data_IF_675130308008
#
_entry.id   IF_675130308008
#
_cell.length_a   1.000
_cell.length_b   1.000
_cell.length_c   1.000
_cell.angle_alpha   90.00
_cell.angle_beta   90.00
_cell.angle_gamma   90.00
#
_symmetry.space_group_name_H-M   'P 1'
#
loop_
_entity.id
_entity.type
_entity.pdbx_description
1 polymer ?
#
# COMPACT_ATOMS: atom_id res chain seq x y z
N UNK A 1 -16.64 -19.89 -1.67
CA UNK A 1 -15.06 -20.02 -1.98
C UNK A 1 -14.46 -20.32 -0.91
N UNK A 2 -13.50 -21.00 -1.09
CA UNK A 2 -12.13 -20.81 0.00
C UNK A 2 -11.42 -20.38 -0.99
N UNK A 3 -10.63 -18.93 -0.67
CA UNK A 3 -9.93 -18.16 -1.25
C UNK A 3 -8.34 -19.14 -1.90
N UNK A 4 -8.69 -19.00 -3.40
CA UNK A 4 -7.11 -19.51 -3.64
C UNK A 4 -5.74 -18.62 -3.61
N UNK A 5 -5.00 -19.63 -3.04
CA UNK A 5 -3.60 -18.94 -2.34
C UNK A 5 -3.35 -17.59 -3.45
N UNK A 6 -2.76 -17.03 -3.25
CA UNK A 6 -2.30 -15.97 -3.93
C UNK A 6 -0.39 -16.20 -4.04
N UNK A 7 -0.19 -16.77 -5.38
CA UNK A 7 1.07 -17.09 -5.75
C UNK A 7 2.13 -15.88 -6.30
N UNK A 8 1.45 -15.15 -7.23
CA UNK A 8 2.28 -13.99 -7.72
C UNK A 8 2.11 -12.99 -7.54
N UNK A 9 2.97 -11.72 -7.54
CA UNK A 9 2.33 -10.31 -7.80
C UNK A 9 1.41 -9.68 -8.76
N UNK A 10 0.70 -10.63 -9.31
CA UNK A 10 0.33 -10.03 -10.53
C UNK A 10 -1.61 -10.38 -10.58
N UNK A 11 -1.51 -11.72 -9.30
CA UNK A 11 -2.61 -12.20 -8.86
C UNK A 11 -3.22 -10.97 -7.54
N UNK A 12 -1.77 -11.06 -6.62
CA UNK A 12 -1.58 -9.90 -5.66
C UNK A 12 -2.16 -8.49 -5.88
N UNK A 13 -1.40 -8.02 -6.91
CA UNK A 13 -2.32 -6.89 -7.33
C UNK A 13 -3.45 -6.73 -8.27
N UNK A 14 -4.04 -7.98 -8.60
CA UNK A 14 -4.89 -8.27 -9.40
C UNK A 14 -4.54 -7.20 -11.31
N UNK A 15 -3.91 -7.76 -11.63
CA UNK A 15 -2.80 -7.23 -12.85
C UNK A 15 -2.40 -8.11 -13.91
N UNK A 16 -2.52 -8.37 -14.89
CA UNK A 16 -1.55 -9.39 -15.72
C UNK A 16 -0.43 -8.68 -16.59
N UNK A 17 0.90 -9.65 -16.40
CA UNK A 17 1.79 -9.25 -17.50
C UNK A 17 2.74 -10.05 -16.90
N UNK A 18 3.77 -10.67 -18.08
CA UNK A 18 4.99 -11.62 -18.00
C UNK A 18 5.71 -11.43 -17.26
N UNK A 19 6.03 -9.97 -16.99
CA UNK A 19 6.92 -9.59 -15.79
C UNK A 19 6.73 -8.22 -15.11
N UNK A 20 6.76 -8.56 -13.86
CA UNK A 20 6.35 -7.78 -12.70
C UNK A 20 7.80 -7.26 -12.28
N UNK A 21 7.63 -5.46 -12.22
CA UNK A 21 8.14 -4.72 -11.83
C UNK A 21 8.23 -3.76 -10.62
N UNK A 22 8.64 -3.49 -9.75
CA UNK A 22 8.24 -1.74 -8.86
C UNK A 22 9.39 -1.39 -8.15
N UNK A 23 9.03 -0.29 -7.98
CA UNK A 23 9.84 0.80 -7.74
C UNK A 23 9.31 1.99 -6.89
N UNK A 24 10.13 3.30 -6.89
CA UNK A 24 9.64 4.43 -5.98
C UNK A 24 10.25 5.73 -6.70
N UNK A 25 10.00 7.15 -7.43
CA UNK A 25 10.46 8.26 -7.23
C UNK A 25 10.29 8.59 -5.87
N UNK A 26 11.69 8.82 -5.62
CA UNK A 26 11.95 9.09 -3.98
C UNK A 26 12.56 10.66 -4.42
N UNK A 27 11.70 11.10 -3.24
CA UNK A 27 11.26 12.85 -3.56
C UNK A 27 11.83 13.35 -2.32
N UNK A 28 12.45 14.91 -1.91
CA UNK A 28 12.24 15.41 -0.76
C UNK A 28 11.59 17.04 -1.15
N UNK A 29 11.69 17.73 -0.12
CA UNK A 29 11.41 19.54 -0.06
C UNK A 29 12.39 19.74 0.72
N UNK A 30 13.85 20.50 -0.42
CA UNK A 30 14.13 20.69 0.05
C UNK A 30 14.56 22.66 -0.17
N UNK A 31 14.11 23.32 1.09
CA UNK A 31 14.02 25.05 0.91
C UNK A 31 12.78 25.17 0.25
N UNK A 32 11.99 24.62 0.18
CA UNK A 32 10.51 24.19 -0.82
C UNK A 32 11.01 24.43 -2.13
N UNK A 33 11.74 23.67 -2.45
CA UNK A 33 12.06 23.00 -4.35
C UNK A 33 11.70 21.88 -3.75
N UNK A 34 10.60 21.18 -4.41
CA UNK A 34 10.27 20.01 -5.22
C UNK A 34 11.66 19.21 -5.76
N UNK A 35 12.63 18.03 -5.08
CA UNK A 35 13.48 17.66 -5.72
C UNK A 35 13.38 16.05 -6.03
N UNK A 36 13.75 15.25 -6.65
CA UNK A 36 13.95 13.76 -6.62
C UNK A 36 15.02 13.17 -7.54
N UNK A 37 15.09 12.06 -6.84
CA UNK A 37 16.43 11.47 -6.92
C UNK A 37 16.30 10.64 -8.05
N UNK A 38 17.21 10.62 -9.27
CA UNK A 38 17.74 9.77 -10.32
C UNK A 38 19.08 9.44 -9.76
N UNK A 39 18.74 7.97 -10.15
CA UNK A 39 19.92 6.95 -10.61
C UNK A 39 20.38 6.50 -11.66
N UNK A 40 21.63 6.61 -11.76
CA UNK A 40 22.97 6.24 -13.11
C UNK A 40 22.85 4.50 -13.22
N UNK A 41 22.74 4.07 -14.32
CA UNK A 41 22.44 2.81 -14.37
C UNK A 41 23.97 2.50 -15.29
N UNK A 42 25.24 2.39 -15.35
CA UNK A 42 26.52 1.84 -15.98
C UNK A 42 26.04 1.01 -17.19
N UNK A 43 25.46 -0.16 -16.64
CA UNK A 43 25.17 -1.00 -17.86
C UNK A 43 24.31 -0.61 -18.51
N UNK A 44 23.60 0.07 -19.04
CA UNK A 44 22.19 0.47 -19.82
C UNK A 44 22.74 2.38 -19.94
N UNK A 45 23.36 2.93 -19.27
CA UNK A 45 23.75 4.36 -19.62
C UNK A 45 22.50 5.52 -19.44
N UNK A 46 21.77 5.09 -18.87
CA UNK A 46 20.54 5.76 -18.33
C UNK A 46 20.17 6.38 -17.10
N UNK A 47 19.50 7.27 -17.03
CA UNK A 47 19.19 8.17 -15.75
C UNK A 47 17.65 7.81 -15.63
N UNK A 48 17.26 7.18 -14.77
CA UNK A 48 15.84 6.50 -14.09
C UNK A 48 15.62 6.42 -12.84
N UNK A 49 14.18 5.78 -12.38
CA UNK A 49 14.11 5.97 -10.80
C UNK A 49 14.62 4.54 -10.25
N UNK A 50 14.69 4.15 -9.38
CA UNK A 50 15.12 2.99 -8.61
C UNK A 50 13.88 2.07 -8.74
N UNK A 51 14.25 1.08 -9.15
CA UNK A 51 13.54 0.17 -9.75
C UNK A 51 13.76 -1.65 -10.29
N UNK A 52 13.56 -2.62 -9.67
CA UNK A 52 13.78 -3.50 -10.17
C UNK A 52 12.78 -4.86 -9.90
N UNK A 53 13.17 -6.38 -10.58
CA UNK A 53 11.93 -6.80 -10.65
C UNK A 53 11.10 -7.58 -9.29
N UNK A 54 9.80 -8.23 -9.51
CA UNK A 54 9.39 -8.73 -8.28
C UNK A 54 10.04 -10.13 -7.98
N UNK A 55 10.36 -10.80 -6.92
CA UNK A 55 10.98 -11.79 -6.58
C UNK A 55 9.54 -12.87 -6.47
N UNK A 56 10.27 -14.39 -6.58
CA UNK A 56 9.15 -15.37 -6.02
C UNK A 56 8.62 -15.30 -4.15
N UNK A 57 7.56 -14.84 -3.81
CA UNK A 57 6.76 -14.54 -2.87
C UNK A 57 6.13 -13.30 -2.58
N UNK A 58 6.82 -12.39 -3.33
CA UNK A 58 7.20 -10.78 -3.26
C UNK A 58 5.90 -9.84 -4.04
N UNK A 59 5.32 -9.18 -2.90
CA UNK A 59 4.09 -8.68 -3.89
C UNK A 59 5.18 -7.18 -4.52
N UNK A 60 4.17 -6.41 -5.35
CA UNK A 60 4.83 -5.16 -5.94
C UNK A 60 5.26 -3.75 -4.53
N UNK A 61 4.28 -3.62 -3.74
CA UNK A 61 4.85 -2.87 -2.80
C UNK A 61 5.78 -3.32 -2.14
N UNK A 62 6.39 -4.10 -1.10
CA UNK A 62 7.90 -5.13 -1.21
C UNK A 62 8.65 -5.29 -1.57
N UNK A 63 8.50 -5.62 -3.40
CA UNK A 63 9.70 -5.40 -3.66
C UNK A 63 10.15 -3.28 -4.38
N UNK A 64 9.15 -2.82 -4.25
CA UNK A 64 9.18 -1.49 -4.52
C UNK A 64 10.22 -1.03 -3.29
N UNK A 65 10.12 -1.67 -2.03
CA UNK A 65 10.75 -0.83 -0.60
C UNK A 65 12.08 -1.91 -1.07
N UNK A 66 12.30 -3.05 -0.88
CA UNK A 66 13.62 -3.94 -1.26
C UNK A 66 14.28 -2.86 -2.20
N UNK A 67 13.82 -2.60 -3.52
CA UNK A 67 14.93 -2.40 -4.69
C UNK A 67 14.93 -1.33 -4.20
N UNK A 68 14.13 -0.11 -3.47
CA UNK A 68 14.62 1.48 -3.37
C UNK A 68 16.15 0.95 -2.59
N UNK A 69 15.86 0.29 -1.30
CA UNK A 69 16.93 0.00 -0.35
C UNK A 69 18.19 -0.62 -1.22
N UNK A 70 17.98 -1.65 -2.01
CA UNK A 70 19.53 -2.02 -2.92
C UNK A 70 19.79 -1.31 -3.89
N UNK A 71 19.01 -0.19 -5.03
CA UNK A 71 19.79 0.49 -5.49
C UNK A 71 20.31 2.10 -4.75
N UNK A 72 20.07 2.12 -3.43
CA UNK A 72 20.11 3.55 -2.92
C UNK A 72 20.40 3.27 -1.66
N UNK A 73 20.16 2.57 -0.64
CA UNK A 73 20.47 2.08 0.54
C UNK A 73 19.37 2.61 1.13
N UNK A 74 18.67 3.49 0.84
CA UNK A 74 17.47 4.70 1.79
C UNK A 74 16.86 3.17 2.07
N UNK A 75 16.35 3.52 3.41
CA UNK A 75 14.75 2.61 4.13
C UNK A 75 13.59 3.75 3.85
N UNK A 76 12.87 3.01 3.10
CA UNK A 76 11.43 4.18 2.53
C UNK A 76 10.20 3.36 2.81
N UNK A 77 8.89 4.70 3.20
CA UNK A 77 7.79 4.05 3.33
C UNK A 77 7.14 4.65 1.75
N UNK A 78 6.60 3.49 1.20
CA UNK A 78 5.43 4.06 -0.03
C UNK A 78 4.20 5.58 0.26
N UNK A 79 4.51 6.22 -0.22
CA UNK A 79 3.56 7.40 -0.59
C UNK A 79 2.30 7.36 -1.74
N UNK A 80 1.98 8.04 -2.23
CA UNK A 80 1.16 8.28 -3.09
C UNK A 80 1.16 7.08 -4.61
N UNK A 81 0.04 6.41 -4.79
CA UNK A 81 0.60 5.77 -5.87
C UNK A 81 0.83 6.88 -7.29
N UNK A 82 1.94 6.35 -8.36
CA UNK A 82 2.23 7.24 -8.94
C UNK A 82 1.79 5.96 -10.26
N UNK A 83 1.96 6.56 -12.20
CA UNK A 83 1.42 6.00 -13.48
C UNK A 83 2.32 4.71 -13.31
N UNK A 84 1.18 3.59 -13.92
CA UNK A 84 2.33 2.51 -14.34
C UNK A 84 2.73 3.01 -15.12
N UNK A 85 4.26 1.97 -15.49
CA UNK A 85 4.80 1.74 -16.88
C UNK A 85 4.42 0.77 -17.67
N UNK A 86 4.13 0.54 -18.49
CA UNK A 86 3.91 -0.79 -19.32
C UNK A 86 4.58 -0.65 -20.53
N UNK A 87 5.48 -1.74 -21.23
CA UNK A 87 6.12 -2.01 -22.15
C UNK A 87 6.28 -3.38 -22.23
N UNK A 88 6.95 -3.78 -23.75
CA UNK A 88 7.28 -4.72 -24.19
C UNK A 88 8.62 -5.18 -23.94
N UNK A 89 9.25 -6.09 -23.52
CA UNK A 89 10.54 -6.51 -23.59
C UNK A 89 11.24 -7.66 -24.44
N UNK A 90 11.93 -7.58 -24.90
CA UNK A 90 12.27 -8.72 -26.16
C UNK A 90 11.33 -9.05 -27.33
N UNK A 91 11.22 -9.99 -27.80
CA UNK A 91 10.60 -10.31 -29.00
C UNK A 91 8.86 -10.24 -28.09
N UNK A 92 8.51 -10.68 -27.32
CA UNK A 92 6.86 -10.67 -27.02
C UNK A 92 6.46 -10.58 -25.78
N UNK A 93 7.22 -10.07 -24.59
CA UNK A 93 6.78 -10.58 -23.49
C UNK A 93 6.27 -9.38 -22.69
N UNK A 94 5.12 -8.92 -21.99
CA UNK A 94 4.66 -7.61 -21.88
C UNK A 94 5.30 -7.42 -20.01
N UNK A 95 5.88 -6.28 -19.82
CA UNK A 95 6.54 -5.86 -18.32
C UNK A 95 5.95 -4.56 -18.10
N UNK A 96 5.26 -4.78 -16.41
CA UNK A 96 4.12 -4.00 -15.89
C UNK A 96 5.27 -3.66 -14.72
N UNK A 97 5.52 -2.47 -15.06
CA UNK A 97 6.52 -1.71 -13.85
C UNK A 97 5.30 -0.65 -12.60
N UNK A 98 5.70 -1.05 -11.55
CA UNK A 98 4.52 0.11 -10.53
C UNK A 98 5.49 0.77 -9.58
N UNK A 99 5.21 2.02 -9.84
CA UNK A 99 5.69 3.02 -9.03
C UNK A 99 4.76 3.48 -8.01
N UNK A 100 5.01 4.37 -6.86
CA UNK A 100 5.03 4.93 -5.88
C UNK A 100 5.92 6.25 -5.65
N UNK A 101 5.06 7.30 -5.04
CA UNK A 101 6.11 8.18 -4.54
C UNK A 101 6.77 7.90 -3.23
N UNK A 102 7.93 8.38 -2.41
CA UNK A 102 8.54 7.90 -1.24
C UNK A 102 9.37 9.23 -0.78
N UNK A 103 9.18 9.66 0.46
CA UNK A 103 9.28 11.23 0.72
C UNK A 103 10.66 10.61 1.48
N UNK A 104 11.73 11.62 1.13
CA UNK A 104 13.29 11.52 2.08
C UNK A 104 13.30 12.40 3.06
N UNK A 105 13.35 12.33 3.76
CA UNK A 105 13.27 13.45 5.30
C UNK A 105 14.97 13.49 5.55
N UNK A 106 15.98 12.27 5.42
CA UNK A 106 16.74 12.58 5.67
C UNK A 106 17.90 13.36 4.66
N UNK A 107 18.95 14.21 5.11
CA UNK A 107 19.96 14.72 4.13
C UNK A 107 21.26 13.94 4.05
N UNK A 108 21.61 12.80 5.05
CA UNK A 108 22.12 11.62 3.92
C UNK A 108 21.67 11.03 2.77
N UNK A 109 22.54 11.05 1.77
CA UNK A 109 22.61 9.89 0.72
C UNK A 109 23.52 8.50 1.02
N UNK A 110 22.69 7.39 1.45
CA UNK A 110 23.29 6.36 1.56
C UNK A 110 23.93 5.34 0.51
N UNK A 111 24.94 5.12 0.55
CA UNK A 111 25.44 4.29 -0.37
C UNK A 111 24.69 3.15 -1.24
N UNK A 112 24.88 2.97 -2.83
CA UNK A 112 23.95 1.86 -3.31
C UNK A 112 24.65 0.57 -2.57
N UNK A 113 24.05 -0.52 -2.65
CA UNK A 113 24.31 -1.83 -2.28
C UNK A 113 25.71 -2.51 -3.45
N UNK A 114 25.46 -2.06 -4.58
CA UNK A 114 26.07 -2.54 -6.16
C UNK A 114 26.21 -1.86 -6.54
N UNK A 115 27.75 -0.69 -6.68
CA UNK A 115 27.83 0.29 -7.72
C UNK A 115 28.07 -0.29 -9.03
N UNK A 116 28.45 -1.44 -9.26
CA UNK A 116 28.02 -2.33 -10.71
C UNK A 116 26.57 -1.85 -11.14
N UNK A 117 25.66 -1.77 -10.83
CA UNK A 117 24.06 -1.34 -10.27
C UNK A 117 24.11 -0.36 -10.52
N UNK A 118 23.95 0.23 -9.84
CA UNK A 118 24.14 1.80 -9.85
C UNK A 118 25.85 2.53 -8.80
N UNK A 119 26.14 3.62 -9.78
CA UNK A 119 27.05 4.19 -9.74
C UNK A 119 26.90 5.20 -9.36
N UNK A 120 26.17 6.08 -9.54
CA UNK A 120 25.54 7.75 -9.24
C UNK A 120 24.17 7.78 -8.91
N UNK A 121 23.99 8.80 -7.92
CA UNK A 121 22.30 9.47 -7.52
C UNK A 121 22.66 10.78 -7.71
N UNK A 122 21.75 11.58 -8.15
CA UNK A 122 21.78 12.92 -8.48
C UNK A 122 19.96 13.20 -7.80
N UNK A 123 20.17 13.87 -6.38
CA UNK A 123 19.04 14.80 -6.55
C UNK A 123 18.35 16.20 -7.26
N UNK A 124 17.43 16.05 -7.70
CA UNK A 124 17.41 17.38 -9.18
C UNK A 124 16.46 18.01 -8.72
N UNK A 125 15.89 19.23 -9.13
CA UNK A 125 14.72 19.79 -9.00
C UNK A 125 14.11 19.23 -10.31
N UNK A 126 12.51 19.26 -9.65
CA UNK A 126 11.66 18.53 -11.09
C UNK A 126 11.60 18.33 -12.14
N UNK A 127 11.93 19.89 -12.14
CA UNK A 127 11.90 19.99 -13.80
C UNK A 127 13.13 19.91 -14.71
N UNK A 128 13.91 19.75 -13.50
CA UNK A 128 15.51 19.12 -14.48
C UNK A 128 15.43 17.80 -14.52
N UNK A 129 14.83 17.12 -13.00
CA UNK A 129 14.75 16.07 -13.65
C UNK A 129 13.83 15.35 -14.73
N UNK A 130 12.58 16.33 -14.82
CA UNK A 130 11.79 15.61 -16.15
C UNK A 130 12.35 15.60 -17.91
N UNK A 131 13.92 16.90 -18.08
CA UNK A 131 14.99 16.81 -18.92
C UNK A 131 15.94 16.08 -18.56
N UNK A 132 16.09 15.44 -17.68
CA UNK A 132 17.58 14.69 -17.42
C UNK A 132 16.56 12.99 -17.86
N UNK A 133 15.88 12.34 -17.28
CA UNK A 133 15.22 11.29 -17.27
C UNK A 133 15.17 10.55 -18.50
N UNK A 134 15.88 9.52 -18.83
CA UNK A 134 16.34 8.80 -19.93
C UNK A 134 15.22 8.03 -20.73
N UNK A 135 14.48 7.95 -20.27
CA UNK A 135 13.29 7.35 -20.47
C UNK A 135 11.87 8.17 -21.31
N UNK A 136 11.61 8.77 -21.81
CA UNK A 136 10.13 9.82 -21.82
C UNK A 136 9.03 9.26 -21.12
N UNK A 137 8.26 7.76 -21.61
CA UNK A 137 7.69 6.96 -20.39
C UNK A 137 7.69 7.65 -18.96
N UNK A 138 8.88 7.62 -18.47
CA UNK A 138 9.23 8.14 -16.94
C UNK A 138 9.14 9.37 -16.65
N UNK A 139 8.82 10.21 -17.45
CA UNK A 139 8.14 11.48 -17.03
C UNK A 139 6.45 11.76 -16.91
N UNK A 140 5.79 10.77 -17.68
CA UNK A 140 4.80 10.84 -16.54
C UNK A 140 4.42 10.48 -14.98
N UNK A 141 5.67 9.93 -14.40
CA UNK A 141 5.73 9.61 -12.86
C UNK A 141 6.19 11.28 -12.06
N UNK A 142 6.98 11.95 -12.72
CA UNK A 142 6.99 13.59 -12.71
C UNK A 142 6.46 14.40 -12.88
N UNK A 143 5.55 14.50 -13.67
CA UNK A 143 4.39 15.53 -13.73
C UNK A 143 2.82 14.57 -12.87
N UNK A 144 3.23 14.04 -13.06
CA UNK A 144 1.50 13.30 -11.43
C UNK A 144 2.57 13.98 -10.25
N UNK A 145 4.09 13.54 -9.95
CA UNK A 145 4.24 13.55 -8.68
C UNK A 145 4.28 15.37 -8.43
N UNK A 146 5.06 16.40 -9.88
CA UNK A 146 4.57 18.04 -9.44
C UNK A 146 3.48 18.11 -9.66
N UNK A 147 2.02 17.75 -10.20
CA UNK A 147 0.75 18.08 -9.58
C UNK A 147 0.14 17.61 -8.19
N UNK A 148 1.18 16.34 -7.52
CA UNK A 148 0.94 15.86 -6.53
C UNK A 148 1.12 16.92 -5.53
N UNK A 149 2.34 17.91 -5.71
CA UNK A 149 3.32 18.95 -4.61
C UNK A 149 2.19 19.92 -5.12
N UNK A 150 1.74 20.36 -5.97
CA UNK A 150 1.37 21.28 -5.71
C UNK A 150 -0.29 21.52 -5.58
N UNK A 151 -0.50 20.82 -5.55
CA UNK A 151 -2.02 20.60 -4.91
C UNK A 151 -2.23 19.66 -3.52
N UNK A 152 -1.06 20.07 -2.41
CA UNK A 152 -1.02 19.76 -1.19
C UNK A 152 -0.70 17.89 -0.71
N UNK A 153 -0.92 17.44 -1.99
CA UNK A 153 -1.77 15.19 -1.80
C UNK A 153 -0.31 14.40 -1.84
N UNK A 154 0.79 14.83 -2.21
CA UNK A 154 1.85 14.16 -1.98
C UNK A 154 2.11 14.00 -0.92
N UNK A 155 1.82 14.36 0.44
CA UNK A 155 1.92 13.93 1.90
C UNK A 155 0.76 13.04 2.74
N UNK A 156 0.08 12.62 1.18
CA UNK A 156 -1.22 11.75 1.55
C UNK A 156 -0.81 10.48 2.40
N UNK A 157 -1.64 10.64 3.43
CA UNK A 157 -1.90 9.59 4.60
C UNK A 157 -2.81 7.81 3.85
N UNK A 158 -2.10 7.08 4.42
CA UNK A 158 -2.80 6.31 4.27
C UNK A 158 -3.93 5.53 5.16
N UNK A 159 -5.37 5.40 5.11
CA UNK A 159 -6.53 4.75 5.28
C UNK A 159 -6.54 3.53 5.01
N UNK A 160 -5.92 2.19 5.97
CA UNK A 160 -5.88 0.93 5.13
C UNK A 160 -7.09 0.07 6.10
N UNK A 161 -7.76 -0.43 5.15
CA UNK A 161 -8.71 -1.54 5.07
C UNK A 161 -8.52 -3.37 5.46
N UNK A 162 -8.45 -3.59 6.46
CA UNK A 162 -7.69 -5.12 6.51
C UNK A 162 -9.18 -5.98 6.67
N UNK A 163 -9.54 -6.86 5.41
CA UNK A 163 -10.06 -7.92 5.88
C UNK A 163 -9.47 -8.56 7.16
N UNK A 164 -9.86 -9.44 8.06
CA UNK A 164 -9.52 -10.15 8.94
C UNK A 164 -9.11 -11.31 7.95
N UNK A 165 -7.71 -12.45 8.57
CA UNK A 165 -6.92 -13.30 7.49
C UNK A 165 -8.42 -14.89 7.57
N UNK A 166 -8.20 -15.60 6.89
CA UNK A 166 -9.57 -17.16 6.77
C UNK A 166 -9.51 -17.64 8.15
N UNK A 167 -10.49 -17.70 8.66
CA UNK A 167 -10.90 -18.01 9.98
C UNK A 167 -11.67 -19.40 9.58
N UNK A 168 -11.85 -20.11 10.40
CA UNK A 168 -12.35 -21.67 10.36
C UNK A 168 -14.02 -21.63 10.26
N UNK A 169 -14.88 -22.09 9.95
CA UNK A 169 -15.99 -21.93 8.79
C UNK A 169 -16.76 -21.70 9.79
N UNK A 170 -17.98 -20.95 10.09
CA UNK A 170 -18.65 -20.69 11.28
C UNK A 170 -19.67 -22.09 11.27
N UNK A 171 -20.21 -23.23 10.37
CA UNK A 171 -20.22 -24.49 10.53
C UNK A 171 -19.48 -25.58 11.09
N UNK A 172 -18.28 -25.30 11.64
CA UNK A 172 -17.62 -25.91 12.36
C UNK A 172 -17.04 -25.55 13.72
N UNK A 173 -17.95 -24.18 14.46
CA UNK A 173 -17.38 -23.87 15.38
C UNK A 173 -18.29 -23.69 16.21
N UNK A 174 -18.27 -24.65 17.44
CA UNK A 174 -19.44 -24.73 18.19
C UNK A 174 -19.51 -23.30 19.52
N UNK A 175 -18.05 -23.09 19.84
CA UNK A 175 -18.45 -21.56 20.91
C UNK A 175 -18.48 -20.91 20.32
N UNK A 176 -18.65 -19.30 20.90
CA UNK A 176 -18.64 -17.97 21.00
C UNK A 176 -18.14 -17.32 19.64
N UNK A 177 -19.08 -16.64 18.49
CA UNK A 177 -18.17 -16.48 17.46
C UNK A 177 -17.08 -15.51 17.61
N UNK A 178 -17.71 -14.45 18.62
CA UNK A 178 -16.09 -13.89 19.19
C UNK A 178 -14.68 -13.98 19.36
N UNK A 179 -15.03 -15.34 19.59
CA UNK A 179 -13.65 -16.42 20.04
C UNK A 179 -13.05 -17.37 18.62
N UNK A 180 -13.45 -17.33 17.65
CA UNK A 180 -13.80 -17.91 16.46
C UNK A 180 -12.07 -17.51 15.73
N UNK A 181 -11.19 -18.69 15.69
CA UNK A 181 -9.97 -18.12 15.71
C UNK A 181 -9.25 -18.19 14.00
N UNK A 182 -8.32 -17.92 13.86
CA UNK A 182 -7.85 -18.23 12.34
C UNK A 182 -7.37 -19.71 11.88
N UNK A 183 -7.82 -20.16 10.98
CA UNK A 183 -7.32 -21.61 10.33
C UNK A 183 -5.74 -21.36 9.74
N UNK A 184 -4.92 -21.97 9.98
CA UNK A 184 -3.40 -22.33 9.84
C UNK A 184 -3.35 -21.47 8.38
N UNK A 185 -4.13 -21.90 7.43
CA UNK A 185 -3.74 -21.01 6.03
C UNK A 185 -4.32 -19.12 6.44
N UNK A 186 -4.57 -19.31 6.70
CA UNK A 186 -5.19 -17.50 7.73
C UNK A 186 -4.00 -17.25 8.38
N UNK A 187 -3.36 -18.26 9.74
CA UNK A 187 -1.76 -17.57 10.38
C UNK A 187 -0.74 -17.17 9.28
N UNK A 188 -0.47 -18.35 7.85
CA UNK A 188 -0.07 -17.58 7.13
C UNK A 188 -0.48 -16.39 5.97
N UNK A 189 -1.47 -16.03 5.99
CA UNK A 189 -1.99 -14.90 5.54
C UNK A 189 -1.88 -13.86 6.31
N UNK A 190 -1.66 -13.96 7.69
CA UNK A 190 -1.02 -12.90 8.81
C UNK A 190 0.05 -12.65 8.82
N UNK A 191 1.05 -13.35 8.09
CA UNK A 191 2.45 -13.91 8.59
C UNK A 191 2.75 -12.95 7.06
N UNK A 192 2.30 -12.99 6.18
CA UNK A 192 2.62 -12.13 4.87
C UNK A 192 1.81 -10.91 4.50
N UNK A 193 0.81 -10.77 5.34
CA UNK A 193 0.29 -9.40 5.58
C UNK A 193 1.18 -8.48 6.49
N UNK A 194 2.51 -9.36 7.18
CA UNK A 194 3.88 -8.54 7.79
C UNK A 194 4.79 -7.70 6.94
N UNK A 195 4.76 -8.27 5.31
CA UNK A 195 6.04 -7.52 4.88
C UNK A 195 5.06 -6.35 4.29
N UNK A 196 3.75 -7.11 3.32
CA UNK A 196 3.05 -6.19 2.78
C UNK A 196 2.61 -4.73 3.50
N UNK A 197 1.82 -4.85 5.00
CA UNK A 197 2.10 -3.49 5.58
C UNK A 197 3.21 -2.43 6.34
N UNK A 198 4.05 -3.45 5.69
CA UNK A 198 5.86 -3.07 6.02
C UNK A 198 6.03 -2.12 5.24
N UNK A 199 5.14 -1.97 3.67
CA UNK A 199 5.78 -1.05 2.90
C UNK A 199 5.19 0.54 3.29
N UNK A 200 4.24 0.54 4.07
CA UNK A 200 3.68 2.25 4.32
C UNK A 200 4.38 2.22 5.95
N UNK A 201 4.42 3.64 6.15
CA UNK A 201 4.03 3.56 7.42
C UNK A 201 2.85 4.08 8.43
N UNK A 202 3.13 2.83 9.03
CA UNK A 202 2.04 3.02 10.18
C UNK A 202 1.55 3.00 11.43
N UNK A 203 1.46 4.29 12.09
CA UNK A 203 2.12 4.35 13.34
C UNK A 203 0.50 3.75 14.47
N UNK A 204 -0.43 3.55 13.48
CA UNK A 204 -1.75 3.21 14.75
C UNK A 204 -2.49 1.73 13.82
N UNK A 205 -2.81 0.88 14.98
CA UNK A 205 -3.72 -0.20 14.29
C UNK A 205 -4.59 -0.23 15.30
N UNK A 206 -5.91 -0.36 14.28
CA UNK A 206 -7.39 -0.28 15.23
C UNK A 206 -7.83 -1.70 14.91
N UNK A 207 -8.68 -2.22 15.27
CA UNK A 207 -8.95 -3.64 14.87
C UNK A 207 -10.79 -4.06 15.96
N UNK A 208 -11.72 -4.86 15.29
CA UNK A 208 -12.67 -5.44 15.85
C UNK A 208 -11.87 -6.43 17.07
N UNK A 209 -12.29 -6.40 18.60
CA UNK A 209 -12.15 -7.24 19.48
C UNK A 209 -11.99 -8.80 19.24
N UNK A 210 -12.80 -9.19 17.91
CA UNK A 210 -12.83 -10.66 17.88
C UNK A 210 -11.55 -10.91 17.70
N UNK A 211 -11.29 -12.87 17.73
CA UNK A 211 -9.82 -12.91 17.62
C UNK A 211 -9.65 -13.28 16.58
N UNK A 212 -9.76 -13.40 15.56
CA UNK A 212 -9.52 -13.34 14.41
C UNK A 212 -8.97 -12.27 13.50
N UNK A 213 -9.69 -11.04 13.81
CA UNK A 213 -9.52 -9.11 13.64
C UNK A 213 -8.07 -9.16 14.67
N UNK A 214 -8.07 -9.58 15.42
CA UNK A 214 -6.76 -9.15 16.15
C UNK A 214 -5.35 -10.01 16.05
N UNK A 215 -6.15 -11.21 15.94
CA UNK A 215 -5.09 -11.97 15.26
C UNK A 215 -4.14 -11.86 13.85
N UNK A 216 -4.92 -11.51 12.95
CA UNK A 216 -4.55 -10.80 11.48
C UNK A 216 -3.56 -10.15 11.42
N UNK A 217 -3.77 -9.44 12.55
CA UNK A 217 -2.34 -7.91 12.74
C UNK A 217 -1.30 -8.16 14.04
N UNK A 218 -1.92 -8.98 14.60
CA UNK A 218 -0.87 -9.47 15.33
C UNK A 218 0.77 -9.59 15.36
N UNK A 219 0.94 -10.40 14.05
CA UNK A 219 2.67 -10.57 13.43
C UNK A 219 3.34 -8.97 13.35
N UNK A 220 2.13 -8.47 12.42
CA UNK A 220 2.63 -7.17 12.26
C UNK A 220 2.92 -6.37 13.24
N UNK A 221 1.64 -6.31 14.62
CA UNK A 221 2.07 -5.23 15.67
C UNK A 221 3.24 -6.25 16.21
N UNK A 222 3.79 -7.28 16.60
CA UNK A 222 4.55 -7.45 17.28
C UNK A 222 5.82 -7.42 16.70
N UNK A 223 5.95 -7.30 15.48
CA UNK A 223 7.26 -7.32 14.28
C UNK A 223 7.92 -5.57 14.42
N UNK A 224 6.74 -4.72 14.80
CA UNK A 224 6.90 -3.07 14.74
C UNK A 224 6.61 -2.78 16.27
N UNK A 225 6.68 -3.70 17.28
CA UNK A 225 6.44 -3.21 19.04
C UNK A 225 4.72 -2.03 19.29
N UNK A 226 3.89 -2.33 18.26
CA UNK A 226 2.44 -1.49 17.85
C UNK A 226 1.57 -1.89 19.08
N UNK A 227 0.51 -1.27 19.56
CA UNK A 227 -0.21 -1.84 20.10
C UNK A 227 -1.77 -1.88 19.23
N UNK A 228 -2.50 -3.05 19.36
CA UNK A 228 -3.74 -3.08 18.59
C UNK A 228 -4.45 -2.57 19.42
N UNK A 229 -5.25 -1.09 19.23
CA UNK A 229 -6.52 -0.49 19.40
C UNK A 229 -8.01 -1.51 19.38
N UNK A 230 -8.44 -1.82 20.22
CA UNK A 230 -9.51 -2.29 19.98
C UNK A 230 -10.98 -1.79 19.97
N UNK A 231 -12.22 -1.52 19.05
CA UNK A 231 -13.35 -0.96 19.18
C UNK A 231 -13.95 -1.92 18.97
N UNK A 232 -15.45 -2.10 19.59
CA UNK A 232 -16.33 -2.98 19.83
C UNK A 232 -17.43 -2.68 18.53
N UNK A 233 -17.64 -1.55 17.99
CA UNK A 233 -18.17 -0.97 17.16
C UNK A 233 -17.56 -1.36 15.60
N UNK A 234 -16.51 -1.97 15.27
CA UNK A 234 -16.17 -2.65 14.92
C UNK A 234 -16.12 -3.76 14.26
N UNK A 235 -17.05 -4.44 15.07
CA UNK A 235 -17.48 -5.90 15.71
C UNK A 235 -18.43 -6.54 14.94
N UNK A 236 -19.07 -6.92 13.67
CA UNK A 236 -20.17 -7.77 13.15
C UNK A 236 -21.32 -7.14 13.90
N UNK A 237 -21.33 -7.73 14.91
CA UNK A 237 -22.83 -7.91 16.13
C UNK A 237 -22.66 -6.65 15.98
N UNK A 238 -21.97 -5.61 16.77
CA UNK A 238 -22.26 -4.44 17.00
C UNK A 238 -22.43 -3.50 15.84
N UNK A 239 -21.93 -3.86 14.51
CA UNK A 239 -22.51 -2.45 13.43
C UNK A 239 -23.24 -3.46 12.99
N UNK A 240 -24.15 -4.71 12.89
CA UNK A 240 -25.51 -4.85 12.09
C UNK A 240 -26.38 -3.91 13.16
N UNK A 241 -26.45 -4.21 14.39
CA UNK A 241 -27.10 -3.01 15.84
C UNK A 241 -27.26 -1.50 15.52
N UNK A 242 -26.16 -1.05 15.09
CA UNK A 242 -25.82 0.70 15.16
C UNK A 242 -24.52 0.43 14.19
N UNK A 243 -24.85 0.79 12.74
CA UNK A 243 -24.04 0.96 12.31
C UNK A 243 -22.87 2.46 12.18
N UNK A 244 -24.10 3.57 12.48
CA UNK A 244 -23.94 5.10 12.76
C UNK A 244 -22.32 4.93 13.82
N UNK A 245 -22.43 3.87 14.53
CA UNK A 245 -21.55 4.02 15.91
C UNK A 245 -19.96 4.01 14.71
N UNK A 246 -20.55 2.71 13.80
CA UNK A 246 -18.94 2.60 13.10
C UNK A 246 -18.35 3.34 12.22
N UNK A 247 -19.21 4.52 11.99
CA UNK A 247 -19.59 5.43 11.26
C UNK A 247 -18.83 6.20 12.11
N UNK A 248 -19.07 6.47 13.28
CA UNK A 248 -18.30 7.62 14.21
C UNK A 248 -16.78 6.90 14.27
N UNK A 249 -16.42 5.76 14.45
CA UNK A 249 -15.52 5.59 14.58
C UNK A 249 -14.43 5.76 13.75
N UNK A 250 -14.91 5.64 12.58
CA UNK A 250 -14.34 6.07 11.17
C UNK A 250 -13.78 7.28 10.81
N UNK A 251 -15.14 7.82 11.08
CA UNK A 251 -14.80 9.49 10.80
C UNK A 251 -13.66 10.16 12.16
N UNK A 252 -13.76 9.51 13.30
CA UNK A 252 -12.40 9.79 14.38
C UNK A 252 -11.16 9.29 13.69
N UNK A 253 -10.98 8.30 12.56
CA UNK A 253 -9.73 7.50 12.19
C UNK A 253 -9.24 9.56 11.38
N UNK A 254 -10.48 9.26 10.12
CA UNK A 254 -10.26 11.02 9.08
C UNK A 254 -9.44 11.94 9.89
N UNK A 255 -10.56 12.41 11.11
CA UNK A 255 -10.44 13.48 11.93
C UNK A 255 -8.98 13.82 12.56
N UNK A 256 -8.33 12.31 12.61
CA UNK A 256 -7.16 12.29 13.24
C UNK A 256 -5.78 12.41 11.85
N UNK A 257 -6.27 12.52 10.99
CA UNK A 257 -5.07 12.51 9.82
C UNK A 257 -3.93 11.43 9.70
N UNK A 258 -3.91 10.49 10.66
CA UNK A 258 -2.61 9.94 10.55
C UNK A 258 -3.09 8.75 9.98
N UNK A 259 -1.97 8.09 9.26
CA UNK A 259 -1.97 6.67 8.58
C UNK A 259 -2.44 5.42 9.60
N UNK A 260 -3.40 4.97 9.37
CA UNK A 260 -3.89 3.43 10.36
C UNK A 260 -4.24 2.44 9.82
N UNK A 261 -3.87 0.82 10.01
CA UNK A 261 -4.42 -0.07 9.83
C UNK A 261 -5.60 -0.27 10.50
N UNK A 262 -7.05 -0.71 9.79
CA UNK A 262 -8.04 -1.07 10.47
C UNK A 262 -8.64 -2.48 9.69
N UNK A 263 -8.45 -3.37 11.11
CA UNK A 263 -8.91 -4.40 10.79
C UNK A 263 -10.54 -4.99 11.37
N UNK A 264 -11.20 -5.39 9.97
CA UNK A 264 -12.73 -5.59 10.55
C UNK A 264 -13.01 -6.77 9.99
N UNK A 265 -14.43 -7.03 9.71
CA UNK A 265 -14.95 -7.96 8.94
C UNK A 265 -16.21 -8.01 7.82
N UNK A 266 -16.33 -8.70 6.51
CA UNK A 266 -16.39 -8.80 5.51
C UNK A 266 -18.20 -8.19 5.82
N UNK A 267 -18.87 -8.51 6.82
CA UNK A 267 -20.13 -7.85 6.67
C UNK A 267 -20.44 -6.21 7.47
N UNK A 268 -19.16 -5.81 7.77
CA UNK A 268 -18.90 -4.70 8.03
C UNK A 268 -18.35 -3.68 6.93
N UNK A 269 -17.60 -3.92 6.11
CA UNK A 269 -17.14 -3.75 4.75
C UNK A 269 -17.87 -2.39 3.88
N UNK A 270 -19.70 -2.94 3.99
CA UNK A 270 -20.44 -2.12 3.16
C UNK A 270 -20.28 -0.93 4.03
N UNK A 271 -20.44 -0.22 5.41
CA UNK A 271 -20.56 0.39 6.06
C UNK A 271 -18.88 1.44 6.27
N UNK A 272 -17.90 0.50 5.77
CA UNK A 272 -16.15 1.14 5.48
C UNK A 272 -16.47 2.07 4.16
N UNK A 273 -17.00 1.22 3.06
CA UNK A 273 -16.68 2.01 1.76
C UNK A 273 -17.62 2.96 2.04
N UNK A 274 -18.71 2.66 2.48
CA UNK A 274 -19.76 4.15 2.55
C UNK A 274 -19.12 5.46 2.93
N UNK A 275 -18.62 5.14 4.04
CA UNK A 275 -17.78 6.30 4.44
C UNK A 275 -15.99 6.68 3.69
N UNK A 276 -16.04 5.61 3.13
CA UNK A 276 -14.68 6.23 2.67
C UNK A 276 -15.32 7.07 1.23
N UNK A 277 -16.14 6.66 0.67
CA UNK A 277 -17.00 6.89 -0.08
C UNK A 277 -17.54 8.80 0.15
N UNK A 278 -17.70 9.13 1.04
CA UNK A 278 -17.70 10.20 1.40
C UNK A 278 -16.42 11.13 1.36
N UNK A 279 -15.14 10.63 1.81
CA UNK A 279 -14.05 11.08 1.13
C UNK A 279 -13.42 11.08 0.05
N UNK A 280 -14.08 10.75 -0.87
CA UNK A 280 -13.72 10.47 -2.49
C UNK A 280 -13.32 11.94 -2.74
N UNK A 281 -12.56 12.52 -3.40
CA UNK A 281 -12.79 13.20 -4.82
C UNK A 281 -13.75 13.04 -5.78
N UNK A 282 -14.90 13.49 -6.59
CA UNK A 282 -15.62 12.95 -7.99
C UNK A 282 -15.33 12.00 -8.57
N UNK A 283 -16.15 11.44 -9.05
CA UNK A 283 -15.78 10.24 -9.83
C UNK A 283 -14.64 8.93 -8.90
N UNK A 284 -13.94 9.37 -8.10
CA UNK A 284 -13.30 8.37 -7.65
C UNK A 284 -13.70 7.23 -6.83
N UNK A 285 -15.20 7.38 -6.44
CA UNK A 285 -16.07 6.24 -5.73
C UNK A 285 -16.37 5.28 -6.54
N UNK A 286 -16.58 5.37 -7.60
CA UNK A 286 -17.11 4.25 -8.81
C UNK A 286 -16.13 3.33 -8.67
N UNK A 287 -14.43 3.52 -8.41
CA UNK A 287 -13.42 2.67 -8.53
C UNK A 287 -13.11 1.72 -6.75
N UNK A 288 -14.34 2.12 -5.77
CA UNK A 288 -14.37 1.01 -4.55
C UNK A 288 -15.21 -0.08 -5.32
N UNK A 289 -14.82 -1.09 -4.39
CA UNK A 289 -15.00 -2.57 -4.56
C UNK A 289 -17.11 -2.20 -4.58
N UNK A 290 -17.50 -2.93 -5.72
CA UNK A 290 -19.19 -3.00 -5.17
C UNK A 290 -19.51 -4.08 -5.55
N UNK A 291 -18.65 -4.92 -5.41
CA UNK A 291 -19.49 -6.41 -5.25
C UNK A 291 -18.83 -7.34 -4.00
N UNK A 292 -19.96 -7.87 -2.82
CA UNK A 292 -19.58 -8.32 -2.06
C UNK A 292 -18.75 -10.08 -2.45
N UNK A 293 -17.75 -10.27 -2.16
CA UNK A 293 -17.26 -10.07 -0.77
C UNK A 293 -16.40 -9.24 -0.06
N UNK A 294 -16.53 -8.04 -1.43
CA UNK A 294 -15.60 -6.43 -1.86
C UNK A 294 -14.12 -6.61 -1.42
N UNK A 295 -13.50 -7.33 -0.55
CA UNK A 295 -11.91 -7.79 0.06
C UNK A 295 -12.08 -9.30 0.48
N UNK A 296 -10.97 -9.85 0.05
CA UNK A 296 -10.93 -11.36 0.30
C UNK A 296 -10.30 -11.62 1.41
N UNK A 297 -10.23 -13.08 2.57
CA UNK A 297 -9.88 -12.94 3.91
C UNK A 297 -8.30 -12.34 3.11
N UNK A 298 -7.85 -11.59 4.20
CA UNK A 298 -6.43 -11.01 4.37
C UNK A 298 -6.30 -9.84 3.43
N UNK A 299 -6.87 -10.11 2.65
CA UNK A 299 -6.98 -8.62 1.36
C UNK A 299 -7.13 -7.30 2.13
N UNK A 300 -6.01 -6.49 2.04
CA UNK A 300 -5.93 -4.67 2.22
C UNK A 300 -6.59 -4.02 1.21
N UNK A 301 -7.14 -3.06 1.67
CA UNK A 301 -7.73 -1.64 0.37
C UNK A 301 -7.01 -0.39 1.27
N UNK A 302 -5.97 0.28 0.34
CA UNK A 302 -5.20 1.34 0.78
C UNK A 302 -5.99 2.81 -0.08
N UNK A 303 -6.37 3.47 0.75
CA UNK A 303 -6.80 4.54 0.50
C UNK A 303 -5.95 5.52 0.97
N UNK A 304 -5.44 6.90 0.13
CA UNK A 304 -4.42 7.76 0.03
C UNK A 304 -5.38 9.11 0.44
N UNK A 305 -5.20 9.73 1.48
CA UNK A 305 -5.86 11.43 1.94
C UNK A 305 -5.03 11.93 1.63
N UNK A 306 -5.50 13.13 1.07
CA UNK A 306 -5.03 14.05 0.76
C UNK A 306 -5.40 14.68 2.64
N UNK A 307 -3.70 15.66 3.00
CA UNK A 307 -4.38 16.13 4.28
C UNK A 307 -5.08 17.42 3.93
N UNK A 308 -5.46 17.81 5.02
CA UNK A 308 -6.12 19.37 4.86
C UNK A 308 -7.26 19.43 6.00
N UNK A 309 -7.78 20.73 5.79
CA UNK A 309 -8.95 20.87 7.10
C UNK A 309 -10.38 19.96 6.43
N UNK A 310 -10.40 19.90 5.29
CA UNK A 310 -11.54 18.48 4.79
C UNK A 310 -10.56 17.51 4.05
N UNK A 311 -10.15 16.32 4.83
CA UNK A 311 -9.77 15.47 4.27
C UNK A 311 -10.20 14.98 2.71
N UNK A 312 -9.81 14.06 2.00
CA UNK A 312 -10.02 13.70 0.90
C UNK A 312 -9.09 12.54 0.42
N UNK A 313 -9.62 11.91 0.10
CA UNK A 313 -9.48 10.22 -0.75
C UNK A 313 -9.31 10.98 -2.27
N UNK A 314 -7.93 10.64 -2.59
CA UNK A 314 -7.18 11.17 -4.41
C UNK A 314 -6.91 9.64 -4.80
N UNK A 315 -6.49 8.73 -4.41
CA UNK A 315 -6.51 7.50 -4.78
C UNK A 315 -6.61 6.28 -4.14
N UNK A 316 -6.92 5.43 -4.61
CA UNK A 316 -6.90 3.48 -4.02
C UNK A 316 -6.01 2.57 -4.32
N UNK A 317 -5.77 1.49 -3.95
CA UNK A 317 -5.12 0.37 -4.11
C UNK A 317 -5.67 -0.66 -3.31
N UNK A 318 -5.32 -2.46 -4.28
CA UNK A 318 -5.80 -3.29 -3.68
C UNK A 318 -4.24 -4.40 -3.74
N UNK A 319 -4.31 -5.20 -2.43
CA UNK A 319 -3.45 -6.05 -2.43
C UNK A 319 -4.02 -7.43 -1.39
N UNK A 320 -4.02 -8.36 -2.14
CA UNK A 320 -3.61 -9.66 -1.54
C UNK A 320 -2.11 -9.97 -0.85
N UNK A 321 -2.09 -10.23 0.33
CA UNK A 321 -0.96 -11.08 0.72
C UNK A 321 -0.30 -12.05 -0.15
N UNK A 322 0.45 -12.34 -0.62
CA UNK A 322 0.94 -14.12 -1.10
C UNK A 322 1.42 -14.74 0.03
N UNK A 323 0.16 -15.64 -0.11
CA UNK A 323 0.60 -16.56 1.21
C UNK A 323 0.36 -18.28 1.09
N UNK A 324 0.64 -18.36 -0.74
CA UNK A 324 0.64 -20.08 -1.16
C UNK A 324 2.81 -20.51 -0.89
#
# INVERSE_FOLDING_TARGET
MSPTPVANAGESARISADVFAAGAVLWRDFTGQLEVLLIHRPKHKDWSFPKGKVDKGETLPEAAVREVREETGYIVHLGLPLPDARYTVGKKLTKHVKYWSAEITTTQMPMAANPKEVDEGRWLPIDQAIKKVSRHADREQLEKLKLAYSTGSLRAWQFIIVRHAKAFPRSKWHETEALRPLLAIGTRQSMALTGLLGAWNIPRLLSSPWKRCTASLKPFSAGRGLKIATNRWLSEKANTHKPEKTVKVLKKVFARGQTTAVCSHRPVLPTFLEVVAEYCVPGLAEKLPQKDPYLSPGEILVAYVRPGSIPKIVDFERFRPIDS
#
